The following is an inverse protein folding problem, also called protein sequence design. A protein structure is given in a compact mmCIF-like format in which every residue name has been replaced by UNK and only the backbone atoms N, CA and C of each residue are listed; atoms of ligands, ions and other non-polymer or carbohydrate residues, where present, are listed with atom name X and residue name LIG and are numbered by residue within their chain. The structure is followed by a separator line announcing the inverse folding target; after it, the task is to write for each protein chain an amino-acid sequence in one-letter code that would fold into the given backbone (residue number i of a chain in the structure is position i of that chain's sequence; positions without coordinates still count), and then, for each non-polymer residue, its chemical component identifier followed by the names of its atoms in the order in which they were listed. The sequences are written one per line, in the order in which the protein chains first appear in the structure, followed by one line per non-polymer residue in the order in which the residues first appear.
data_IF_445730768000
#
_entry.id   IF_445730768000
#
_cell.length_a   1.000
_cell.length_b   1.000
_cell.length_c   1.000
_cell.angle_alpha   90.00
_cell.angle_beta   90.00
_cell.angle_gamma   90.00
#
_symmetry.space_group_name_H-M   'P 1'
#
loop_
_entity.id
_entity.type
_entity.pdbx_description
1 polymer ?
#
# COMPACT_ATOMS: atom_id res chain seq x y z
N UNK A 1 7.25 5.58 -14.62
CA UNK A 1 6.94 4.50 -14.09
C UNK A 1 7.52 5.14 -12.88
N UNK A 2 8.53 5.06 -12.10
CA UNK A 2 9.37 5.10 -10.85
C UNK A 2 8.31 6.43 -10.15
N UNK A 3 8.04 7.39 -10.53
CA UNK A 3 7.56 8.64 -10.17
C UNK A 3 6.33 8.40 -10.13
N UNK A 4 5.34 7.53 -10.42
CA UNK A 4 4.09 7.38 -9.86
C UNK A 4 4.07 6.05 -8.78
N UNK A 5 4.95 5.37 -8.40
CA UNK A 5 5.15 4.37 -7.53
C UNK A 5 5.78 5.09 -6.15
N UNK A 6 6.60 5.76 -6.50
CA UNK A 6 7.13 6.79 -5.31
C UNK A 6 5.77 7.86 -4.73
N UNK A 7 5.52 8.29 -5.68
CA UNK A 7 4.35 9.47 -5.60
C UNK A 7 2.99 8.83 -4.65
N UNK A 8 2.74 7.54 -4.87
CA UNK A 8 1.89 6.16 -3.87
C UNK A 8 2.27 6.41 -2.55
N UNK A 9 4.12 5.65 -2.75
CA UNK A 9 4.55 5.13 -1.34
C UNK A 9 4.23 6.59 -0.46
N UNK A 10 4.29 7.88 -1.04
CA UNK A 10 4.59 8.95 -0.10
C UNK A 10 3.31 9.25 0.56
N UNK A 11 2.43 9.32 -0.67
CA UNK A 11 0.86 9.37 0.14
C UNK A 11 0.43 8.42 1.05
N UNK A 12 0.59 7.15 0.73
CA UNK A 12 0.51 5.98 1.57
C UNK A 12 1.30 5.75 2.98
N UNK A 13 2.62 6.37 2.92
CA UNK A 13 3.08 6.84 4.40
C UNK A 13 2.25 7.98 5.14
N UNK A 14 2.18 9.04 4.32
CA UNK A 14 1.15 10.42 5.07
C UNK A 14 -0.02 10.15 5.50
N UNK A 15 -0.72 9.06 4.60
CA UNK A 15 -2.07 8.90 5.44
C UNK A 15 -1.86 7.87 6.71
N UNK A 16 -0.35 7.02 6.83
CA UNK A 16 -0.43 6.06 8.16
C UNK A 16 -0.59 7.17 9.02
N UNK A 17 0.62 8.32 8.61
CA UNK A 17 0.49 9.48 10.33
C UNK A 17 -0.59 9.91 10.40
N UNK A 18 -1.34 10.47 9.28
CA UNK A 18 -2.30 11.05 9.66
C UNK A 18 -3.88 10.16 10.08
N UNK A 19 -3.80 9.42 10.05
CA UNK A 19 -4.22 7.84 11.17
C UNK A 19 -4.21 7.94 12.21
N UNK A 20 -2.86 7.52 12.65
CA UNK A 20 -2.17 7.69 13.74
C UNK A 20 -2.68 8.87 14.73
N UNK A 21 -2.73 9.93 13.87
CA UNK A 21 -3.18 11.50 14.86
C UNK A 21 -4.68 11.49 14.84
N UNK A 22 -5.65 10.89 14.28
CA UNK A 22 -6.93 11.36 13.84
C UNK A 22 -7.33 10.16 14.59
N UNK A 23 -7.39 9.06 14.24
CA UNK A 23 -7.59 7.88 14.96
C UNK A 23 -6.66 7.02 14.96
N UNK A 24 -5.97 6.36 16.21
CA UNK A 24 -5.15 5.52 16.42
C UNK A 24 -5.66 4.73 17.04
N UNK A 25 -7.28 4.55 17.25
CA UNK A 25 -7.84 2.89 17.01
C UNK A 25 -7.83 2.36 15.80
N UNK A 26 -7.29 2.28 14.87
CA UNK A 26 -6.95 1.73 13.52
C UNK A 26 -6.10 0.83 13.64
N UNK A 27 -5.06 1.63 14.58
CA UNK A 27 -4.08 0.77 14.33
C UNK A 27 -3.61 -0.54 15.96
N UNK A 28 -4.85 -0.11 16.75
CA UNK A 28 -4.74 -1.04 17.73
C UNK A 28 -5.68 -2.03 17.60
N UNK A 29 -6.89 -1.83 16.30
CA UNK A 29 -7.65 -2.81 15.72
C UNK A 29 -6.88 -3.46 14.87
N UNK A 30 -5.99 -3.17 13.78
CA UNK A 30 -4.68 -3.74 13.24
C UNK A 30 -4.18 -4.98 13.59
N UNK A 31 -3.47 -4.19 15.27
CA UNK A 31 -2.96 -4.91 15.91
C UNK A 31 -3.50 -6.43 16.70
N UNK A 32 -5.01 -6.23 16.77
CA UNK A 32 -5.53 -6.40 17.30
C UNK A 32 -5.31 -6.93 19.19
N UNK A 33 -4.94 -5.72 19.68
CA UNK A 33 -5.03 -5.44 20.98
C UNK A 33 -5.93 -4.59 21.91
N UNK A 34 -5.95 -4.77 23.06
CA UNK A 34 -6.93 -4.99 23.88
C UNK A 34 -7.60 -3.62 24.01
N UNK A 35 -8.83 -3.45 24.45
CA UNK A 35 -9.11 -1.88 24.39
C UNK A 35 -7.98 -1.01 25.16
N UNK A 36 -7.70 0.27 24.90
CA UNK A 36 -6.94 0.97 25.58
C UNK A 36 -5.78 1.92 24.66
N UNK A 37 -5.12 2.90 25.15
CA UNK A 37 -4.21 3.15 24.11
C UNK A 37 -2.27 2.91 24.68
N UNK A 38 -2.12 2.00 23.49
CA UNK A 38 -0.96 1.39 22.97
C UNK A 38 -0.08 2.22 22.40
N UNK A 39 0.35 3.55 22.54
CA UNK A 39 1.02 4.87 22.21
C UNK A 39 2.62 3.72 21.51
N UNK A 40 3.34 2.78 22.47
CA UNK A 40 4.60 2.32 22.20
C UNK A 40 4.35 1.61 20.92
N UNK A 41 3.39 0.61 21.19
CA UNK A 41 2.56 -0.38 19.93
C UNK A 41 2.60 0.11 18.83
N UNK A 42 1.94 1.29 19.02
CA UNK A 42 1.63 1.87 17.72
C UNK A 42 2.91 2.82 16.75
N UNK A 43 3.63 3.42 17.65
CA UNK A 43 5.04 4.05 16.99
C UNK A 43 5.62 2.73 16.73
N UNK A 44 6.05 1.59 17.16
CA UNK A 44 6.65 0.65 16.71
C UNK A 44 5.98 -0.07 15.36
N UNK A 45 5.09 0.22 15.16
CA UNK A 45 4.29 -0.53 14.09
C UNK A 45 4.23 0.10 13.27
N UNK A 46 4.30 1.63 13.40
CA UNK A 46 4.54 2.58 12.24
C UNK A 46 5.96 2.81 11.48
N UNK A 47 7.42 2.66 12.94
CA UNK A 47 8.54 2.83 12.33
C UNK A 47 8.77 1.84 11.92
N UNK A 48 8.17 0.33 11.74
CA UNK A 48 8.26 -0.73 10.92
C UNK A 48 7.79 -0.86 9.70
N UNK A 49 6.52 -0.19 9.55
CA UNK A 49 6.20 0.42 8.11
C UNK A 49 6.93 1.29 8.01
N UNK A 50 7.40 2.44 8.09
CA UNK A 50 8.37 3.40 7.90
C UNK A 50 9.61 2.94 7.00
N UNK A 51 10.50 1.83 7.93
CA UNK A 51 11.21 1.15 7.24
C UNK A 51 10.96 0.44 6.29
N UNK A 52 10.37 -0.51 5.92
CA UNK A 52 9.77 -1.32 4.93
C UNK A 52 9.54 -0.37 3.76
N UNK A 53 8.59 1.07 4.07
CA UNK A 53 8.60 1.71 2.87
C UNK A 53 9.86 2.22 2.25
N UNK A 54 10.22 3.04 3.03
CA UNK A 54 12.28 3.00 3.25
C UNK A 54 12.53 2.09 1.85
N UNK A 55 12.98 0.95 2.40
CA UNK A 55 13.61 -0.11 1.87
C UNK A 55 13.03 0.25 -0.01
N UNK A 56 11.58 -0.32 0.21
CA UNK A 56 10.99 -0.13 -1.54
C UNK A 56 11.25 0.70 -2.15
N UNK A 57 11.65 2.31 -1.48
CA UNK A 57 11.37 3.49 -1.76
C UNK A 57 13.12 3.26 -2.50
N UNK A 58 13.94 2.82 -1.93
CA UNK A 58 15.77 3.09 -2.19
C UNK A 58 16.07 1.61 -3.30
N UNK A 59 14.89 0.49 -3.40
CA UNK A 59 14.87 -0.43 -4.04
C UNK A 59 14.22 0.15 -5.71
N UNK A 60 13.27 0.85 -5.84
CA UNK A 60 12.45 1.60 -6.62
C UNK A 60 13.61 2.51 -7.36
N UNK A 61 14.54 3.42 -6.93
CA UNK A 61 15.10 4.16 -7.13
C UNK A 61 16.22 3.96 -7.57
N UNK A 62 16.73 2.91 -7.04
CA UNK A 62 18.14 1.32 -7.48
C UNK A 62 17.74 0.67 -8.98
N UNK A 63 16.15 0.81 -9.15
CA UNK A 63 15.92 0.08 -9.84
C UNK A 63 15.85 -1.75 -9.68
N UNK A 64 15.71 -2.10 -8.55
CA UNK A 64 16.17 -3.26 -8.49
C UNK A 64 15.08 -4.10 -9.00
N UNK A 65 15.27 -5.20 -10.05
CA UNK A 65 14.44 -6.29 -10.21
C UNK A 65 13.30 -7.01 -9.07
N UNK A 66 14.00 -7.16 -8.26
CA UNK A 66 12.88 -8.01 -6.99
C UNK A 66 11.82 -7.12 -6.46
N UNK A 67 12.01 -5.64 -6.71
CA UNK A 67 11.60 -5.09 -6.10
C UNK A 67 10.32 -4.16 -6.52
N UNK A 68 10.73 -4.69 -8.15
CA UNK A 68 9.60 -3.89 -9.52
C UNK A 68 8.68 -5.09 -9.33
N UNK A 69 8.94 -6.72 -8.72
CA UNK A 69 8.09 -7.59 -8.91
C UNK A 69 6.86 -7.95 -7.33
N UNK A 70 8.03 -7.22 -6.51
CA UNK A 70 7.31 -7.34 -5.80
C UNK A 70 6.22 -6.34 -5.26
N UNK A 71 7.17 -4.75 -5.55
CA UNK A 71 5.44 -3.97 -6.02
C UNK A 71 4.69 -4.33 -6.48
N UNK A 72 4.54 -5.09 -7.77
CA UNK A 72 3.67 -5.28 -8.94
C UNK A 72 2.81 -6.10 -8.56
N UNK A 73 3.38 -7.40 -7.56
CA UNK A 73 2.40 -8.45 -7.08
C UNK A 73 1.60 -7.42 -5.73
N UNK A 74 2.56 -7.13 -4.95
CA UNK A 74 1.33 -6.51 -3.75
C UNK A 74 0.70 -5.27 -4.61
N UNK A 75 0.71 -4.68 -5.02
CA UNK A 75 -0.09 -3.75 -5.77
C UNK A 75 -1.45 -4.53 -6.36
N UNK A 76 -1.24 -5.40 -7.30
CA UNK A 76 -2.27 -6.07 -7.71
C UNK A 76 -3.44 -7.25 -7.21
N UNK A 77 -2.15 -7.71 -6.26
CA UNK A 77 -3.10 -8.92 -5.18
C UNK A 77 -3.40 -7.74 -4.22
N UNK A 78 -2.89 -6.84 -3.47
CA UNK A 78 -3.64 -6.08 -2.38
C UNK A 78 -4.48 -5.29 -2.50
N UNK A 79 -4.24 -4.94 -3.80
CA UNK A 79 -4.92 -3.91 -4.43
C UNK A 79 -6.92 -4.50 -4.61
N UNK A 80 -6.46 -5.86 -5.33
CA UNK A 80 -7.97 -6.87 -5.88
C UNK A 80 -8.87 -7.38 -4.55
N UNK A 81 -7.66 -7.42 -3.46
CA UNK A 81 -8.39 -7.86 -2.56
C UNK A 81 -8.71 -7.08 -1.62
N UNK A 82 -8.47 -5.71 -1.51
CA UNK A 82 -9.17 -4.80 -0.59
C UNK A 82 -10.29 -4.44 -0.89
N UNK A 83 -10.75 -3.83 -2.52
CA UNK A 83 -11.90 -3.75 -3.19
C UNK A 83 -12.56 -4.58 -2.72
N UNK A 84 -13.27 -5.78 -2.69
CA UNK A 84 -14.24 -7.04 -2.38
C UNK A 84 -14.22 -6.63 -0.89
N UNK A 85 -12.68 -7.10 0.01
CA UNK A 85 -13.14 -6.58 1.28
C UNK A 85 -13.56 -5.54 1.76
N UNK A 86 -13.66 -4.49 1.59
CA UNK A 86 -14.39 -3.13 2.00
C UNK A 86 -15.46 -3.30 1.48
N UNK A 87 -15.94 -3.26 0.30
CA UNK A 87 -17.56 -3.93 -0.15
C UNK A 87 -18.01 -4.47 1.02
N UNK A 88 -17.77 -6.01 1.55
CA UNK A 88 -18.45 -6.74 2.37
C UNK A 88 -18.41 -6.14 3.60
N UNK A 89 -17.25 -5.15 4.14
CA UNK A 89 -17.32 -4.64 5.71
C UNK A 89 -17.92 -3.88 5.41
N UNK A 90 -18.48 -2.80 4.24
CA UNK A 90 -19.78 -1.58 4.11
C UNK A 90 -20.73 -2.43 3.54
N UNK A 91 -21.48 -4.17 3.36
CA UNK A 91 -22.58 -4.65 3.08
C UNK A 91 -22.67 -5.23 4.34
N UNK A 92 -21.71 -4.82 5.56
CA UNK A 92 -22.09 -5.86 7.04
C UNK A 92 -21.59 -7.23 7.13
N UNK A 93 -21.38 -7.78 6.06
CA UNK A 93 -21.04 -9.46 5.84
C UNK A 93 -19.56 -9.13 6.94
N UNK A 94 -18.76 -8.46 6.87
CA UNK A 94 -17.12 -8.72 7.55
C UNK A 94 -17.57 -7.81 8.58
N UNK A 95 -16.95 -7.75 9.48
CA UNK A 95 -16.56 -6.72 10.86
C UNK A 95 -15.89 -5.63 10.23
N UNK A 96 -15.99 -4.41 10.29
CA UNK A 96 -15.70 -3.05 9.81
C UNK A 96 -14.56 -2.72 10.30
N UNK A 97 -13.32 -2.65 9.88
CA UNK A 97 -12.00 -2.56 10.27
C UNK A 97 -11.97 -1.22 10.91
N UNK A 98 -12.59 -0.31 10.73
CA UNK A 98 -12.37 1.06 11.21
C UNK A 98 -14.01 1.67 10.69
N UNK A 99 -13.92 3.18 11.18
CA UNK A 99 -14.98 4.08 10.62
C UNK A 99 -15.36 3.97 9.17
N UNK A 100 -16.72 4.44 8.52
CA UNK A 100 -17.20 4.23 7.36
C UNK A 100 -16.12 4.73 6.35
N UNK A 101 -15.62 6.20 6.70
CA UNK A 101 -14.50 6.77 6.12
C UNK A 101 -13.44 6.31 5.48
N UNK A 102 -12.99 5.19 6.76
CA UNK A 102 -11.76 4.17 6.42
C UNK A 102 -11.66 3.34 5.64
N UNK A 103 -12.90 3.26 5.57
CA UNK A 103 -13.44 1.61 4.60
C UNK A 103 -13.30 2.20 3.15
N UNK A 104 -14.13 3.62 2.97
CA UNK A 104 -14.32 3.55 1.91
C UNK A 104 -12.42 3.78 1.32
N UNK A 105 -11.81 5.14 2.31
CA UNK A 105 -10.38 5.24 1.55
C UNK A 105 -9.81 4.16 1.64
N UNK A 106 -9.65 2.71 2.04
CA UNK A 106 -9.17 1.67 2.15
C UNK A 106 -9.24 1.09 0.65
N UNK A 107 -11.11 1.38 0.29
CA UNK A 107 -11.85 1.01 -1.71
C UNK A 107 -10.89 1.41 -2.38
N UNK A 108 -10.84 2.75 -2.35
CA UNK A 108 -9.82 3.96 -3.07
C UNK A 108 -8.23 3.79 -3.01
N UNK A 109 -7.78 3.58 -1.89
CA UNK A 109 -6.69 3.12 -2.29
C UNK A 109 -5.99 1.48 -2.91
N UNK A 110 -7.38 0.85 -3.52
CA UNK A 110 -7.02 -0.52 -3.59
C UNK A 110 -7.09 -0.57 -4.89
N UNK A 111 -8.32 0.39 -5.34
CA UNK A 111 -8.58 1.32 -7.31
C UNK A 111 -7.16 1.82 -7.29
N UNK A 112 -6.30 2.13 -6.74
CA UNK A 112 -5.27 3.08 -7.23
C UNK A 112 -4.38 2.39 -7.33
N UNK A 113 -3.87 0.98 -6.01
CA UNK A 113 -2.84 0.26 -6.62
C UNK A 113 -2.93 -0.74 -7.67
N UNK A 114 -3.98 -1.18 -7.63
CA UNK A 114 -4.41 -2.54 -8.98
C UNK A 114 -4.41 -1.76 -9.97
N UNK A 115 -4.38 0.03 -10.17
CA UNK A 115 -4.42 1.38 -11.99
C UNK A 115 -2.92 1.09 -11.63
N UNK A 116 -2.07 1.37 -10.96
CA UNK A 116 -0.60 1.32 -10.77
C UNK A 116 0.04 -0.22 -11.19
N UNK A 117 -0.11 -0.82 -10.78
CA UNK A 117 -0.27 -2.80 -10.77
C UNK A 117 -0.27 -2.63 -12.60
N UNK A 118 -1.74 -2.55 -12.96
CA UNK A 118 -1.85 -2.47 -14.14
C UNK A 118 -0.75 -1.99 -15.29
N UNK A 119 -0.68 -0.23 -15.04
CA UNK A 119 0.52 0.66 -15.54
C UNK A 119 1.69 -0.49 -15.55
N UNK A 120 2.15 -0.70 -14.06
CA UNK A 120 3.26 -1.26 -14.40
C UNK A 120 3.59 -2.59 -15.11
N UNK A 121 2.94 -3.19 -15.37
CA UNK A 121 2.36 -4.35 -15.90
C UNK A 121 2.29 -4.04 -17.60
N UNK A 122 1.93 -2.96 -18.35
CA UNK A 122 1.84 -2.69 -19.45
C UNK A 122 3.18 -1.64 -19.49
N UNK A 123 3.71 -1.25 -18.69
CA UNK A 123 5.27 -0.55 -19.03
C UNK A 123 6.46 -1.96 -19.29
N UNK A 124 6.25 -2.74 -18.30
CA UNK A 124 7.07 -4.06 -18.32
C UNK A 124 7.08 -4.79 -20.02
N UNK A 125 6.10 -5.05 -20.27
CA UNK A 125 5.55 -5.21 -22.06
C UNK A 125 6.24 -4.54 -23.01
N UNK A 126 6.30 -3.61 -22.82
CA UNK A 126 6.76 -2.53 -23.69
C UNK A 126 8.42 -2.25 -23.56
N UNK A 127 8.83 -1.73 -22.18
CA UNK A 127 10.31 -1.58 -22.33
C UNK A 127 10.99 -2.46 -20.77
N UNK A 128 10.50 -3.75 -20.27
CA UNK A 128 11.18 -4.38 -19.21
C UNK A 128 10.38 -3.86 -18.01
N UNK A 129 11.40 -4.28 -16.73
CA UNK A 129 11.47 -3.48 -15.42
C UNK A 129 11.74 -2.19 -15.58
N UNK A 130 11.04 -1.00 -14.59
CA UNK A 130 11.08 0.29 -14.49
C UNK A 130 11.04 0.89 -16.10
N UNK A 131 10.63 0.59 -17.07
CA UNK A 131 11.19 1.50 -17.99
C UNK A 131 12.78 1.29 -18.48
N UNK A 132 13.24 0.12 -18.42
CA UNK A 132 14.86 0.23 -18.68
C UNK A 132 15.09 -0.05 -20.08
N UNK A 133 15.47 0.28 -20.90
CA UNK A 133 15.80 0.19 -22.31
C UNK A 133 16.84 -0.72 -22.75
N UNK A 134 17.47 -1.22 -21.51
CA UNK A 134 18.66 -2.35 -21.44
C UNK A 134 18.37 -3.51 -21.57
N UNK A 135 16.91 -3.66 -20.97
CA UNK A 135 15.96 -5.05 -21.06
C UNK A 135 15.37 -5.15 -21.92
N UNK A 136 15.45 -4.45 -23.11
CA UNK A 136 14.18 -4.90 -24.11
C UNK A 136 15.07 -6.04 -25.00
N UNK A 137 13.84 -7.17 -25.04
CA UNK A 137 14.51 -8.17 -25.81
C UNK A 137 14.59 -7.81 -27.30
N UNK A 138 16.13 -8.16 -27.47
CA UNK A 138 16.55 -8.10 -28.99
C UNK A 138 15.76 -8.50 -30.18
#
# INVERSE_FOLDING_TARGET
MQSIVLGFFAVAWLSLVAILVVEPEIYDSAMKLPAGRHILAELAFLGAISALIALLVVGVLRRWRWTFWLTLVAFLIGGALRIPASVLELAGVLPPAGPAWYVLFQALLGLVQVTIGLLMLAGYRRAGPWDNPVDAPR
#
